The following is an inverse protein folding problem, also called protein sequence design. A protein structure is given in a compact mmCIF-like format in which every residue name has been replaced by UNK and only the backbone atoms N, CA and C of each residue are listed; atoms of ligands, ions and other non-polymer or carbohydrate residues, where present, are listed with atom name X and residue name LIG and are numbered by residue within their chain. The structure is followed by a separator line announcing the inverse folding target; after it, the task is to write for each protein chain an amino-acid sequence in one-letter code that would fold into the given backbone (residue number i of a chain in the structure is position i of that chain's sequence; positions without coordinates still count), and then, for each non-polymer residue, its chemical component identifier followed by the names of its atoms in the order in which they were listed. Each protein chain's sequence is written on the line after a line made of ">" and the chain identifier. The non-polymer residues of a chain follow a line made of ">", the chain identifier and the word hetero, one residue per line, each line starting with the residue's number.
data_IF_905795065840
#
_entry.id   IF_905795065840
#
_cell.length_a   1.000
_cell.length_b   1.000
_cell.length_c   1.000
_cell.angle_alpha   90.00
_cell.angle_beta   90.00
_cell.angle_gamma   90.00
#
_symmetry.space_group_name_H-M   'P 1'
#
loop_
_entity.id
_entity.type
_entity.pdbx_description
1 polymer ?
#
# COMPACT_ATOMS: atom_id res chain seq x y z
N UNK A 1 -23.58 -28.55 36.98
CA UNK A 1 -22.11 -27.94 37.36
C UNK A 1 -21.04 -28.87 35.91
N UNK A 2 -21.43 -29.02 34.61
CA UNK A 2 -20.40 -29.32 33.67
C UNK A 2 -19.24 -28.79 33.55
N UNK A 3 -18.11 -29.68 33.93
CA UNK A 3 -16.52 -29.08 34.05
C UNK A 3 -16.64 -29.14 32.76
N UNK A 4 -15.92 -27.41 32.27
CA UNK A 4 -15.53 -27.26 30.64
C UNK A 4 -14.18 -27.97 30.62
N UNK A 5 -13.94 -29.17 30.60
CA UNK A 5 -12.63 -29.13 29.94
C UNK A 5 -11.74 -28.94 29.01
N UNK A 6 -10.80 -27.59 29.47
CA UNK A 6 -10.00 -26.76 29.06
C UNK A 6 -9.26 -27.62 27.90
N UNK A 7 -9.64 -28.49 26.67
CA UNK A 7 -8.87 -28.61 25.94
C UNK A 7 -7.86 -28.34 24.97
N UNK A 8 -6.68 -27.65 25.67
CA UNK A 8 -5.24 -27.48 25.19
C UNK A 8 -4.66 -28.06 24.06
N UNK A 9 -5.26 -28.22 22.84
CA UNK A 9 -4.17 -28.75 22.29
C UNK A 9 -2.67 -28.56 22.30
N UNK A 10 -2.01 -29.73 22.35
CA UNK A 10 -0.38 -29.41 22.35
C UNK A 10 0.13 -28.46 21.41
N UNK A 11 0.94 -27.82 21.28
CA UNK A 11 1.71 -27.35 20.38
C UNK A 11 2.34 -28.14 19.56
N UNK A 12 2.49 -27.93 18.34
CA UNK A 12 3.42 -28.80 17.46
C UNK A 12 4.75 -28.34 17.56
N UNK A 13 5.69 -29.41 18.27
CA UNK A 13 6.68 -29.66 18.76
C UNK A 13 7.12 -29.64 17.14
N UNK A 14 8.26 -28.90 16.50
CA UNK A 14 9.06 -29.10 15.48
C UNK A 14 10.11 -29.45 16.38
N UNK A 15 10.69 -30.52 15.59
CA UNK A 15 11.91 -31.61 16.12
C UNK A 15 13.10 -31.38 16.19
N UNK A 16 14.02 -30.62 17.50
CA UNK A 16 15.34 -30.05 17.50
C UNK A 16 16.40 -30.21 16.25
N UNK A 17 16.25 -30.95 15.33
CA UNK A 17 16.98 -31.43 14.18
C UNK A 17 16.59 -30.59 13.05
N UNK A 18 16.22 -29.53 13.29
CA UNK A 18 16.20 -28.66 11.83
C UNK A 18 17.63 -28.11 11.80
N UNK A 19 18.18 -28.59 10.61
CA UNK A 19 19.40 -27.67 10.42
C UNK A 19 18.71 -26.01 9.94
N UNK A 20 19.31 -25.12 11.24
CA UNK A 20 19.11 -24.04 11.07
C UNK A 20 19.83 -23.60 9.84
N UNK A 21 19.30 -23.78 8.48
CA UNK A 21 20.19 -22.48 8.01
C UNK A 21 19.67 -21.39 7.77
N UNK A 22 20.82 -20.45 8.25
CA UNK A 22 20.50 -18.70 8.36
C UNK A 22 19.65 -18.40 6.74
N UNK A 23 18.56 -17.51 7.05
CA UNK A 23 18.45 -16.83 6.20
C UNK A 23 19.04 -15.62 5.46
N UNK A 24 19.39 -16.24 4.42
CA UNK A 24 20.18 -15.26 3.56
C UNK A 24 19.18 -14.71 2.78
N UNK A 25 18.92 -13.85 2.55
CA UNK A 25 18.00 -12.88 1.59
C UNK A 25 18.50 -13.30 0.45
N UNK A 26 17.70 -13.55 -0.47
CA UNK A 26 18.37 -13.93 -1.62
C UNK A 26 18.75 -12.41 -2.04
N UNK A 27 20.29 -11.66 -1.66
CA UNK A 27 20.10 -10.70 -2.81
C UNK A 27 20.13 -10.84 -3.86
N UNK A 28 18.69 -10.40 -4.11
CA UNK A 28 18.38 -10.24 -5.63
C UNK A 28 19.75 -9.55 -6.32
N UNK A 29 20.40 -10.50 -7.10
CA UNK A 29 21.66 -10.19 -7.58
C UNK A 29 22.47 -8.73 -7.68
N UNK A 30 22.60 -8.62 -6.80
CA UNK A 30 22.89 -6.59 -6.72
C UNK A 30 24.28 -6.54 -5.66
N UNK A 31 25.38 -7.28 -5.79
CA UNK A 31 26.29 -6.55 -5.54
C UNK A 31 27.14 -5.88 -6.75
N UNK A 32 26.68 -5.74 -7.69
CA UNK A 32 26.67 -4.97 -8.66
C UNK A 32 26.09 -3.57 -7.64
N UNK A 33 27.21 -2.76 -7.50
CA UNK A 33 26.88 -2.04 -7.42
C UNK A 33 26.08 -1.08 -8.61
N UNK A 34 24.84 -0.45 -8.39
CA UNK A 34 23.94 0.17 -9.93
C UNK A 34 25.08 1.04 -9.64
N UNK A 35 25.51 1.30 -11.01
CA UNK A 35 26.63 1.86 -11.58
C UNK A 35 25.18 3.25 -11.76
N UNK A 36 25.75 4.21 -11.09
CA UNK A 36 24.96 5.53 -11.03
C UNK A 36 25.21 6.00 -12.20
N UNK A 37 23.80 6.35 -13.05
CA UNK A 37 24.38 7.12 -14.38
C UNK A 37 25.45 8.24 -14.09
N UNK A 38 26.58 8.23 -14.78
CA UNK A 38 27.20 8.90 -15.01
C UNK A 38 26.22 10.42 -15.60
N UNK A 39 26.86 11.51 -14.92
CA UNK A 39 25.88 13.15 -15.22
C UNK A 39 26.66 13.91 -15.29
N UNK A 40 26.47 15.18 -16.30
CA UNK A 40 26.76 16.46 -15.78
C UNK A 40 26.17 16.87 -14.35
N UNK A 41 27.29 17.25 -13.30
CA UNK A 41 26.94 17.39 -11.81
C UNK A 41 26.04 18.51 -11.79
N UNK A 42 26.89 19.63 -12.49
CA UNK A 42 26.48 20.74 -12.93
C UNK A 42 25.33 21.06 -13.22
N UNK A 43 25.48 20.71 -14.29
CA UNK A 43 23.54 20.54 -15.11
C UNK A 43 22.24 19.97 -14.50
N UNK A 44 22.67 18.76 -13.79
CA UNK A 44 21.84 17.94 -13.50
C UNK A 44 21.16 18.60 -11.82
N UNK A 45 22.40 18.92 -11.28
CA UNK A 45 22.05 19.72 -9.78
C UNK A 45 21.58 21.06 -10.03
N UNK A 46 21.85 21.98 -10.72
CA UNK A 46 21.06 23.00 -11.02
C UNK A 46 19.70 23.09 -11.86
N UNK A 47 19.27 22.34 -12.52
CA UNK A 47 18.18 21.81 -12.95
C UNK A 47 17.08 21.18 -11.77
N UNK A 48 17.26 20.33 -11.46
CA UNK A 48 16.34 20.35 -9.37
C UNK A 48 16.72 21.01 -8.70
N UNK A 49 17.28 21.61 -8.42
CA UNK A 49 17.22 23.24 -7.71
C UNK A 49 16.68 24.01 -8.08
N UNK A 50 16.71 24.38 -9.98
CA UNK A 50 15.35 24.81 -10.12
C UNK A 50 14.11 24.39 -9.98
N UNK A 51 13.95 23.14 -9.79
CA UNK A 51 12.58 22.64 -9.65
C UNK A 51 12.15 22.86 -8.11
N UNK A 52 13.15 22.43 -7.45
CA UNK A 52 12.75 22.39 -5.83
C UNK A 52 12.45 24.16 -5.46
N UNK A 53 12.79 25.04 -6.45
CA UNK A 53 12.80 26.48 -5.91
C UNK A 53 11.56 26.25 -6.02
N UNK A 54 10.66 26.08 -7.73
CA UNK A 54 9.48 25.92 -7.94
C UNK A 54 8.34 25.61 -7.03
N UNK A 55 8.80 24.78 -6.45
CA UNK A 55 7.85 24.09 -5.29
C UNK A 55 8.15 25.21 -4.13
N UNK A 56 8.91 25.54 -3.77
CA UNK A 56 9.14 26.39 -2.58
C UNK A 56 8.52 27.93 -3.21
N UNK A 57 8.39 28.20 -4.44
CA UNK A 57 7.57 29.28 -4.83
C UNK A 57 6.10 29.31 -4.32
N UNK A 58 5.69 27.72 -4.96
CA UNK A 58 4.05 27.96 -4.48
C UNK A 58 3.62 27.00 -3.42
N UNK A 59 4.81 26.59 -2.12
CA UNK A 59 5.05 26.81 -0.61
C UNK A 59 4.21 27.78 0.13
N UNK A 60 4.60 29.53 -0.16
CA UNK A 60 3.91 29.92 0.38
C UNK A 60 2.51 30.19 0.25
N UNK A 61 1.37 29.31 -0.93
CA UNK A 61 0.04 29.85 -1.29
C UNK A 61 -0.69 28.56 -0.60
N UNK A 62 0.31 27.26 -0.45
CA UNK A 62 -0.30 26.53 0.24
C UNK A 62 -0.50 26.65 1.64
N UNK A 63 0.66 26.87 1.97
CA UNK A 63 0.46 27.67 4.23
C UNK A 63 -0.38 28.60 3.74
N UNK A 64 -0.68 30.05 2.77
CA UNK A 64 -1.76 30.66 3.29
C UNK A 64 -3.05 29.91 3.74
N UNK A 65 -3.37 29.40 2.50
CA UNK A 65 -4.56 28.03 2.25
C UNK A 65 -4.73 26.98 3.41
N UNK A 66 -3.95 26.51 3.84
CA UNK A 66 -3.62 25.78 5.20
C UNK A 66 -4.31 26.36 6.73
N UNK A 67 -3.39 28.00 7.18
CA UNK A 67 -3.87 28.99 7.48
C UNK A 67 -5.28 29.41 7.75
N UNK A 68 -6.19 29.18 6.28
CA UNK A 68 -7.34 30.09 6.49
C UNK A 68 -8.27 29.02 6.44
N UNK A 69 -8.13 27.69 6.54
CA UNK A 69 -9.21 26.80 6.67
C UNK A 69 -8.42 26.47 8.50
N UNK A 70 -7.45 26.61 9.33
CA UNK A 70 -7.17 26.64 10.29
C UNK A 70 -6.96 25.10 10.31
N UNK A 71 -5.75 24.86 9.52
CA UNK A 71 -5.52 22.70 10.07
C UNK A 71 -4.71 22.61 11.03
N UNK A 72 -5.17 21.49 11.46
CA UNK A 72 -4.80 21.43 12.99
C UNK A 72 -3.58 20.28 13.07
N UNK A 73 -3.85 19.34 12.00
CA UNK A 73 -2.64 18.35 11.78
C UNK A 73 -0.97 18.63 11.32
N UNK A 74 -0.85 20.01 11.77
CA UNK A 74 0.42 20.54 10.96
C UNK A 74 0.56 20.93 9.57
N UNK A 75 1.19 21.99 9.26
CA UNK A 75 1.35 22.90 7.62
C UNK A 75 2.76 22.18 7.28
N UNK A 76 2.65 22.02 6.01
CA UNK A 76 3.36 21.33 5.25
C UNK A 76 2.78 21.14 3.60
N UNK A 77 3.75 20.22 2.70
CA UNK A 77 3.81 19.81 1.42
C UNK A 77 4.19 18.78 0.57
N UNK A 78 3.31 18.15 0.03
CA UNK A 78 3.43 16.77 -0.51
C UNK A 78 4.56 16.84 -1.57
N UNK A 79 5.82 16.44 -1.74
CA UNK A 79 6.32 16.28 -3.08
C UNK A 79 6.80 15.30 -3.75
N UNK A 80 6.47 15.06 -4.77
CA UNK A 80 7.04 13.63 -5.35
C UNK A 80 8.18 14.02 -6.12
N UNK A 81 9.23 12.97 -6.01
CA UNK A 81 10.76 12.10 -6.15
C UNK A 81 10.13 11.59 -7.28
N UNK A 82 10.98 11.94 -8.62
CA UNK A 82 10.45 11.24 -9.65
C UNK A 82 11.99 10.21 -9.99
N UNK A 83 12.18 9.12 -9.50
CA UNK A 83 13.32 8.60 -10.33
C UNK A 83 14.01 8.47 -11.71
N UNK A 84 15.10 7.73 -12.36
CA UNK A 84 15.42 7.58 -13.58
C UNK A 84 14.98 6.65 -14.09
N UNK A 85 14.46 5.84 -15.25
CA UNK A 85 14.01 5.07 -15.71
C UNK A 85 15.35 3.69 -15.65
N UNK A 86 15.10 2.59 -15.39
CA UNK A 86 15.80 1.76 -14.84
C UNK A 86 16.77 1.44 -13.76
N UNK A 87 16.51 2.49 -13.20
CA UNK A 87 17.24 3.03 -11.70
C UNK A 87 16.52 3.03 -10.38
N UNK A 88 17.09 2.46 -9.67
CA UNK A 88 16.23 2.24 -8.63
C UNK A 88 16.15 3.29 -7.63
N UNK A 89 15.22 4.10 -7.37
CA UNK A 89 14.87 5.59 -6.30
C UNK A 89 15.67 4.80 -4.71
N UNK A 90 16.70 6.00 -4.69
CA UNK A 90 17.14 6.05 -3.01
C UNK A 90 16.47 6.41 -1.68
N UNK A 91 14.91 5.73 -1.93
CA UNK A 91 14.25 6.66 -1.46
C UNK A 91 13.78 6.34 -0.16
N UNK A 92 14.36 5.72 0.64
CA UNK A 92 15.29 5.25 2.08
C UNK A 92 16.22 6.65 2.47
N UNK A 93 16.61 7.53 1.29
CA UNK A 93 16.99 9.25 1.93
C UNK A 93 16.18 9.85 1.80
N UNK A 94 15.11 9.74 1.26
CA UNK A 94 14.13 11.22 1.18
C UNK A 94 13.42 11.02 2.46
N UNK A 95 13.38 9.84 3.17
CA UNK A 95 12.57 10.46 4.46
C UNK A 95 13.78 10.29 5.69
N UNK A 96 12.94 11.48 6.88
CA UNK A 96 13.48 12.01 8.19
C UNK A 96 13.12 12.11 9.34
N UNK A 97 13.13 11.01 10.13
CA UNK A 97 11.99 10.64 11.12
C UNK A 97 12.94 10.97 12.04
N UNK A 98 14.00 12.27 12.28
CA UNK A 98 14.86 12.20 13.38
C UNK A 98 13.58 13.30 14.21
N UNK A 99 13.77 13.13 15.28
CA UNK A 99 13.23 13.95 16.78
C UNK A 99 11.96 13.14 17.36
N UNK A 100 11.36 13.77 18.63
CA UNK A 100 10.22 13.39 19.37
C UNK A 100 8.98 13.72 18.84
N UNK A 101 9.40 15.37 18.54
CA UNK A 101 8.03 15.66 17.59
C UNK A 101 7.80 14.97 15.86
N UNK A 102 6.68 13.84 16.20
CA UNK A 102 6.27 13.00 14.71
C UNK A 102 5.86 14.59 13.57
N UNK A 103 4.94 15.25 14.11
CA UNK A 103 4.43 16.46 13.07
C UNK A 103 5.53 16.79 12.51
N UNK A 104 6.90 16.89 12.37
CA UNK A 104 7.83 17.13 12.16
C UNK A 104 8.93 17.12 11.51
N UNK A 105 8.73 15.38 11.37
CA UNK A 105 8.89 14.14 10.05
C UNK A 105 9.06 14.59 8.50
N UNK A 106 10.21 14.60 8.03
CA UNK A 106 9.80 14.03 6.32
C UNK A 106 9.68 12.83 6.64
N UNK A 107 8.33 12.41 5.93
CA UNK A 107 7.47 11.25 5.91
C UNK A 107 7.68 10.77 4.99
N UNK A 108 8.28 9.58 3.71
CA UNK A 108 7.71 8.69 2.64
C UNK A 108 6.53 8.34 2.89
N UNK A 109 5.36 8.89 2.05
CA UNK A 109 3.80 8.36 2.24
C UNK A 109 3.53 7.00 1.48
N UNK A 110 3.89 7.28 0.28
CA UNK A 110 3.90 5.98 -0.50
C UNK A 110 5.68 6.08 -1.78
N UNK A 111 5.13 4.45 -2.34
CA UNK A 111 6.22 4.94 -3.35
C UNK A 111 5.26 4.09 -4.82
N UNK A 112 5.69 4.50 -5.75
CA UNK A 112 4.62 4.43 -6.51
C UNK A 112 5.82 3.51 -8.37
N UNK A 113 5.45 2.81 -9.00
CA UNK A 113 6.28 2.18 -10.06
C UNK A 113 5.67 2.04 -11.34
N UNK A 114 5.55 2.34 -12.08
CA UNK A 114 4.60 3.05 -13.45
C UNK A 114 6.33 3.05 -14.66
N UNK A 115 5.96 1.41 -15.04
CA UNK A 115 7.20 0.80 -15.83
C UNK A 115 9.00 0.64 -15.46
N UNK A 116 9.29 1.35 -15.86
CA UNK A 116 10.85 1.78 -15.36
C UNK A 116 11.39 2.56 -14.47
N UNK A 117 9.83 3.22 -14.33
CA UNK A 117 9.94 4.74 -13.20
C UNK A 117 9.86 4.31 -11.90
N UNK A 118 10.43 4.29 -11.28
CA UNK A 118 10.08 4.56 -9.69
C UNK A 118 9.67 6.14 -8.78
N UNK A 119 9.14 6.58 -8.65
CA UNK A 119 8.44 7.06 -7.78
C UNK A 119 7.99 7.62 -6.37
N UNK A 120 8.56 8.54 -5.65
CA UNK A 120 7.76 8.49 -4.23
C UNK A 120 7.49 9.68 -4.27
N UNK A 121 6.49 9.53 -2.77
CA UNK A 121 5.18 10.68 -2.44
C UNK A 121 6.21 11.17 -1.35
N UNK A 122 6.46 12.20 -1.03
CA UNK A 122 7.37 13.00 0.67
C UNK A 122 6.85 13.79 0.91
N UNK A 123 6.21 13.60 2.27
CA UNK A 123 5.14 15.17 3.11
C UNK A 123 6.16 15.67 3.97
N UNK A 124 6.49 16.91 3.59
CA UNK A 124 7.70 18.03 3.98
C UNK A 124 7.05 19.07 5.21
N UNK A 125 7.58 19.04 6.10
CA UNK A 125 6.89 19.97 6.90
C UNK A 125 7.04 21.72 6.39
N UNK A 126 6.29 22.17 7.23
CA UNK A 126 6.55 23.79 6.55
C UNK A 126 8.12 24.29 7.11
N UNK A 127 8.87 24.70 6.78
CA UNK A 127 10.43 25.43 6.77
C UNK A 127 11.52 24.16 6.97
N UNK A 128 10.91 22.78 6.63
CA UNK A 128 11.53 21.60 6.06
C UNK A 128 12.17 21.77 4.66
N UNK A 129 11.99 22.09 3.89
CA UNK A 129 12.80 21.86 2.36
C UNK A 129 14.03 22.72 2.22
N UNK A 130 14.53 23.28 3.57
CA UNK A 130 15.76 23.59 3.16
C UNK A 130 16.55 22.49 3.21
N UNK A 131 16.05 21.46 3.92
CA UNK A 131 16.25 19.83 3.73
C UNK A 131 17.17 19.59 2.96
N UNK A 132 16.37 19.06 1.53
CA UNK A 132 16.67 19.09 -0.07
C UNK A 132 17.47 20.08 -0.49
N UNK A 133 17.32 21.37 -0.05
CA UNK A 133 18.08 22.51 -0.30
C UNK A 133 19.79 21.94 -0.25
N UNK A 134 19.84 21.93 1.15
CA UNK A 134 20.80 21.41 1.22
C UNK A 134 21.78 20.02 0.53
N UNK A 135 20.87 18.98 0.66
CA UNK A 135 21.36 17.40 -0.29
C UNK A 135 21.72 18.00 -1.46
N UNK A 136 21.12 19.03 -2.49
CA UNK A 136 21.33 19.05 -4.07
C UNK A 136 23.02 20.19 -3.75
N UNK A 137 22.38 21.48 -2.64
CA UNK A 137 23.66 22.21 -2.51
C UNK A 137 25.05 21.77 -2.17
N UNK A 138 24.75 20.49 -1.46
CA UNK A 138 26.12 19.49 -1.08
C UNK A 138 26.68 18.67 -2.28
N UNK A 139 25.36 18.20 -2.82
CA UNK A 139 25.88 17.80 -4.53
C UNK A 139 26.51 18.66 -5.07
N UNK A 140 25.96 19.85 -5.76
CA UNK A 140 27.02 20.69 -6.44
C UNK A 140 28.37 20.98 -5.89
N UNK A 141 28.54 21.06 -4.70
CA UNK A 141 29.72 21.32 -4.06
C UNK A 141 30.48 20.26 -4.00
N UNK A 142 30.17 18.80 -4.36
CA UNK A 142 31.10 17.89 -3.73
C UNK A 142 31.61 17.63 -2.22
N UNK A 143 30.69 18.11 -2.04
CA UNK A 143 30.92 17.64 0.02
C UNK A 143 31.46 16.55 0.47
N UNK A 144 32.80 16.64 1.17
CA UNK A 144 33.43 15.96 1.80
C UNK A 144 33.25 16.15 3.71
N UNK A 145 33.45 14.67 4.32
CA UNK A 145 33.45 14.79 5.56
C UNK A 145 35.31 15.02 6.22
N UNK A 146 35.38 15.77 7.06
CA UNK A 146 36.92 15.51 7.62
C UNK A 146 38.23 14.50 6.87
N UNK A 147 37.32 13.85 7.02
CA UNK A 147 38.07 12.35 6.84
C UNK A 147 38.44 11.75 5.36
N UNK A 148 37.96 13.33 4.56
CA UNK A 148 37.67 13.03 2.90
C UNK A 148 36.96 12.01 2.34
N UNK A 149 36.04 11.52 3.31
CA UNK A 149 34.70 10.71 2.96
C UNK A 149 33.56 11.47 2.01
N UNK A 150 32.66 10.94 0.98
CA UNK A 150 31.80 11.89 0.21
C UNK A 150 30.80 12.39 1.30
N UNK A 151 30.32 13.04 1.31
CA UNK A 151 29.08 13.74 1.91
C UNK A 151 27.84 14.27 0.96
N UNK A 152 28.06 13.82 -0.08
CA UNK A 152 27.56 14.76 -1.63
C UNK A 152 26.26 14.20 -1.72
N UNK A 153 25.51 13.42 -1.25
CA UNK A 153 24.82 12.78 -1.55
C UNK A 153 23.64 12.08 -2.98
N UNK A 154 25.26 11.67 -3.66
CA UNK A 154 25.41 11.53 -5.30
C UNK A 154 24.46 10.40 -5.08
N UNK A 155 24.69 9.34 -4.21
CA UNK A 155 23.63 8.10 -4.28
C UNK A 155 21.97 8.93 -4.55
N UNK A 156 21.41 9.49 -3.53
CA UNK A 156 20.23 10.38 -4.50
C UNK A 156 19.88 10.74 -5.37
N UNK A 157 20.97 11.78 -5.54
CA UNK A 157 20.45 13.03 -5.92
C UNK A 157 20.69 12.19 -7.77
N UNK A 158 21.67 11.45 -8.13
CA UNK A 158 21.70 10.78 -9.30
C UNK A 158 20.81 9.98 -9.51
N UNK A 159 19.83 9.43 -8.73
CA UNK A 159 18.63 8.39 -8.97
C UNK A 159 17.71 9.45 -9.31
N UNK A 160 17.52 10.71 -8.99
CA UNK A 160 16.48 11.59 -9.22
C UNK A 160 16.46 12.17 -10.85
N UNK A 161 15.21 12.03 -11.36
CA UNK A 161 15.01 12.62 -12.87
C UNK A 161 14.14 14.21 -12.95
N UNK A 162 13.08 14.07 -11.59
CA UNK A 162 12.15 15.54 -11.19
C UNK A 162 12.21 15.46 -9.79
N UNK A 163 11.89 16.66 -9.80
CA UNK A 163 11.14 17.21 -8.12
C UNK A 163 9.98 17.98 -8.75
N UNK A 164 8.57 17.64 -7.83
CA UNK A 164 7.63 18.08 -8.45
C UNK A 164 6.56 18.03 -7.06
N UNK A 165 5.50 18.94 -7.06
CA UNK A 165 4.74 19.26 -6.32
C UNK A 165 3.77 17.56 -6.56
N UNK A 166 3.14 16.78 -5.62
CA UNK A 166 2.18 15.51 -6.07
C UNK A 166 1.11 16.09 -6.10
N UNK A 167 0.45 15.19 -7.37
CA UNK A 167 -0.74 15.42 -8.30
C UNK A 167 -1.60 13.94 -7.30
N UNK A 168 -2.99 14.39 -7.85
CA UNK A 168 -3.90 12.99 -7.41
C UNK A 168 -3.52 11.64 -8.23
N UNK A 169 -2.68 11.76 -9.43
CA UNK A 169 -1.64 11.00 -10.40
C UNK A 169 -0.93 9.84 -9.21
N UNK A 170 0.11 10.97 -8.54
CA UNK A 170 0.84 10.34 -7.45
C UNK A 170 0.85 9.59 -6.46
N UNK A 171 -0.88 9.75 -5.82
CA UNK A 171 -1.09 9.55 -4.70
C UNK A 171 -1.74 8.33 -5.11
N UNK A 172 -2.02 7.68 -6.27
CA UNK A 172 -2.97 6.82 -6.66
C UNK A 172 -2.48 5.23 -6.62
N UNK A 173 -2.42 4.55 -5.90
CA UNK A 173 -1.73 3.15 -5.75
C UNK A 173 -2.39 1.51 -6.46
N UNK A 174 -3.48 2.39 -6.99
CA UNK A 174 -4.39 1.16 -7.45
C UNK A 174 -3.79 1.11 -9.04
N UNK A 175 -4.14 0.00 -9.66
CA UNK A 175 -4.20 0.37 -11.36
C UNK A 175 -5.23 1.68 -11.93
N UNK A 176 -3.64 2.31 -12.86
CA UNK A 176 -4.47 3.37 -13.73
C UNK A 176 -6.02 3.27 -14.20
N UNK A 177 -6.30 2.13 -14.52
CA UNK A 177 -7.08 1.77 -15.54
C UNK A 177 -8.64 1.80 -14.56
N UNK A 178 -8.50 1.87 -13.30
CA UNK A 178 -9.40 2.04 -12.47
C UNK A 178 -10.27 3.44 -12.06
N UNK A 179 -8.99 4.17 -11.96
CA UNK A 179 -9.27 5.79 -12.19
C UNK A 179 -9.61 6.17 -13.33
N UNK A 180 -11.18 6.73 -13.26
CA UNK A 180 -11.65 6.79 -14.05
C UNK A 180 -11.06 8.10 -15.52
N UNK A 181 -10.99 7.89 -16.61
CA UNK A 181 -10.89 8.82 -17.20
C UNK A 181 -11.48 10.49 -17.67
N UNK A 182 -12.55 10.18 -17.33
CA UNK A 182 -13.12 11.88 -17.23
C UNK A 182 -13.32 12.36 -15.48
N UNK A 183 -12.39 13.48 -16.13
CA UNK A 183 -12.20 14.16 -14.36
C UNK A 183 -13.26 14.69 -13.41
N UNK A 184 -13.96 14.56 -14.22
CA UNK A 184 -15.67 15.20 -13.78
C UNK A 184 -16.35 14.01 -12.72
N UNK A 185 -16.03 12.72 -13.87
CA UNK A 185 -16.75 11.42 -12.95
C UNK A 185 -16.99 11.46 -11.72
N UNK A 186 -17.47 11.47 -10.79
CA UNK A 186 -17.99 11.62 -9.09
C UNK A 186 -18.34 9.48 -8.59
N UNK A 187 -16.96 9.14 -7.99
CA UNK A 187 -17.18 7.95 -7.31
C UNK A 187 -16.44 7.87 -5.96
N UNK A 188 -16.50 6.71 -5.56
CA UNK A 188 -15.99 6.40 -4.51
C UNK A 188 -14.65 6.23 -3.99
N UNK A 189 -13.99 7.04 -3.03
CA UNK A 189 -11.90 6.90 -2.95
C UNK A 189 -11.88 6.28 -1.76
N UNK A 190 -10.75 5.18 -1.53
CA UNK A 190 -10.75 4.52 -0.67
C UNK A 190 -9.64 5.02 0.10
N UNK A 191 -9.23 6.65 1.18
CA UNK A 191 -8.81 7.33 1.64
C UNK A 191 -7.75 6.99 2.44
N UNK A 192 -6.21 6.93 2.18
CA UNK A 192 -5.37 6.74 3.41
C UNK A 192 -5.30 7.60 3.90
N UNK A 193 -4.98 8.12 4.82
CA UNK A 193 -4.49 9.40 5.65
C UNK A 193 -3.44 8.67 6.71
N UNK A 194 -2.41 9.54 6.96
CA UNK A 194 -0.94 9.38 7.68
C UNK A 194 -1.85 9.66 9.56
N UNK A 195 -0.89 9.32 10.45
CA UNK A 195 -0.41 10.06 11.28
C UNK A 195 0.59 10.63 11.93
N UNK A 196 0.34 11.29 11.81
CA UNK A 196 0.82 12.96 12.25
C UNK A 196 1.18 12.96 13.72
N UNK A 197 1.05 12.39 14.60
CA UNK A 197 1.22 12.59 15.97
C UNK A 197 -0.39 12.32 16.89
N UNK A 198 -1.17 12.90 15.79
CA UNK A 198 -2.22 13.06 16.54
C UNK A 198 -3.11 12.59 15.20
N UNK A 199 -4.03 11.52 15.16
CA UNK A 199 -4.27 10.98 13.96
C UNK A 199 -6.23 12.04 14.04
N UNK A 200 -6.84 12.11 15.08
CA UNK A 200 -7.75 12.71 15.00
C UNK A 200 -7.32 13.93 14.10
N UNK A 201 -6.38 14.78 14.73
CA UNK A 201 -6.19 16.18 13.72
C UNK A 201 -5.98 15.90 12.44
N UNK A 202 -5.57 15.05 11.66
CA UNK A 202 -5.14 14.70 10.36
C UNK A 202 -6.68 14.53 9.86
N UNK A 203 -7.39 13.74 10.73
CA UNK A 203 -9.02 12.94 9.87
C UNK A 203 -9.60 14.66 9.98
N UNK A 204 -10.30 15.31 10.95
CA UNK A 204 -10.67 16.51 10.89
C UNK A 204 -10.14 17.58 9.89
N UNK A 205 -9.05 17.75 9.72
CA UNK A 205 -8.08 18.43 8.66
C UNK A 205 -9.01 17.77 7.21
N UNK A 206 -8.81 16.68 7.31
CA UNK A 206 -9.12 16.30 6.06
C UNK A 206 -10.64 16.37 5.59
N UNK A 207 -11.74 15.79 6.59
CA UNK A 207 -13.01 16.19 6.44
C UNK A 207 -13.40 17.55 6.18
N UNK A 208 -12.63 18.87 7.10
CA UNK A 208 -12.62 20.12 6.73
C UNK A 208 -12.53 20.70 5.02
N UNK A 209 -11.52 19.65 4.67
CA UNK A 209 -11.04 20.12 3.71
C UNK A 209 -11.44 19.49 2.11
N UNK A 210 -12.51 18.20 2.30
CA UNK A 210 -13.37 17.79 1.55
C UNK A 210 -14.65 18.08 1.40
N UNK A 211 -15.01 18.78 2.36
CA UNK A 211 -15.87 19.41 2.60
C UNK A 211 -16.27 21.20 1.78
N UNK A 212 -14.97 21.72 2.42
CA UNK A 212 -14.58 22.83 1.41
C UNK A 212 -14.54 22.59 -0.20
N UNK A 213 -14.64 21.78 -0.19
CA UNK A 213 -14.04 21.25 -1.82
C UNK A 213 -15.86 20.38 -2.64
N UNK A 214 -16.42 20.19 -1.72
CA UNK A 214 -17.64 19.95 -2.24
C UNK A 214 -17.65 18.58 -2.42
N UNK A 215 -16.78 17.65 -1.92
CA UNK A 215 -16.65 16.43 -1.50
C UNK A 215 -17.45 15.79 -0.24
N UNK A 216 -17.94 14.83 -0.37
CA UNK A 216 -18.93 13.85 0.62
C UNK A 216 -17.84 13.05 1.60
N UNK A 217 -17.46 12.89 3.09
CA UNK A 217 -16.78 11.51 3.47
C UNK A 217 -17.70 11.04 4.44
N UNK A 218 -17.42 9.75 4.58
CA UNK A 218 -18.00 8.87 5.28
C UNK A 218 -17.54 9.20 6.89
N UNK A 219 -18.57 8.95 7.68
CA UNK A 219 -18.61 8.84 9.02
C UNK A 219 -17.44 7.60 9.54
N UNK A 220 -17.78 6.44 8.39
CA UNK A 220 -17.06 5.48 9.15
C UNK A 220 -15.56 5.48 8.85
N UNK A 221 -14.66 4.76 9.32
CA UNK A 221 -13.25 5.09 9.37
C UNK A 221 -12.53 3.42 9.84
N UNK A 222 -11.43 3.30 9.22
CA UNK A 222 -10.85 1.66 9.96
C UNK A 222 -9.23 2.65 10.43
N UNK A 223 -8.90 2.50 11.59
CA UNK A 223 -7.37 2.91 12.47
C UNK A 223 -6.95 1.54 12.60
N UNK A 224 -5.49 1.97 11.88
CA UNK A 224 -4.52 1.11 11.47
C UNK A 224 -3.53 1.59 12.67
N UNK A 225 -1.92 0.92 12.81
CA UNK A 225 -0.60 1.80 13.62
C UNK A 225 -0.66 3.27 12.80
N UNK A 226 -0.58 3.08 11.45
CA UNK A 226 0.16 4.21 11.24
C UNK A 226 -0.92 4.67 10.16
N UNK A 227 -2.42 4.34 9.66
CA UNK A 227 -2.94 4.99 8.45
C UNK A 227 -4.52 5.10 9.33
N UNK A 228 -4.72 5.91 8.66
CA UNK A 228 -6.32 5.72 8.74
C UNK A 228 -7.14 5.28 7.77
N UNK A 229 -7.79 4.82 7.56
CA UNK A 229 -8.66 4.49 6.21
C UNK A 229 -9.73 4.87 6.35
N UNK A 230 -10.77 5.75 5.49
CA UNK A 230 -12.00 6.37 5.33
C UNK A 230 -12.39 6.48 3.70
N UNK A 231 -13.59 6.91 3.51
CA UNK A 231 -14.53 6.98 1.90
C UNK A 231 -14.45 8.02 2.14
N UNK A 232 -14.06 8.55 0.54
CA UNK A 232 -14.74 9.94 0.39
C UNK A 232 -15.45 9.88 -1.68
N UNK A 233 -16.75 10.55 -1.69
CA UNK A 233 -17.40 10.73 -2.63
C UNK A 233 -16.55 11.56 -3.50
N UNK A 234 -16.40 12.24 -4.38
CA UNK A 234 -16.21 12.88 -5.38
C UNK A 234 -15.60 13.09 -6.98
N UNK A 235 -15.50 13.67 -7.33
CA UNK A 235 -14.68 13.72 -8.56
C UNK A 235 -13.14 14.14 -8.39
N UNK A 236 -12.14 13.79 -9.78
CA UNK A 236 -10.82 14.39 -9.41
C UNK A 236 -10.92 15.98 -9.84
N UNK A 237 -11.90 16.41 -10.30
CA UNK A 237 -12.03 17.70 -10.84
C UNK A 237 -11.93 18.64 -9.25
N UNK A 238 -12.95 17.98 -8.50
CA UNK A 238 -13.01 18.68 -6.97
C UNK A 238 -12.04 18.44 -6.00
N UNK A 239 -11.47 17.57 -6.51
CA UNK A 239 -10.46 16.84 -5.19
C UNK A 239 -9.15 18.02 -5.84
N UNK A 240 -8.67 18.18 -7.06
CA UNK A 240 -7.65 18.73 -7.65
C UNK A 240 -7.62 20.47 -7.68
N UNK A 241 -8.83 20.75 -7.12
CA UNK A 241 -9.05 22.37 -7.05
C UNK A 241 -8.71 22.65 -5.39
N UNK A 242 -8.38 21.68 -4.74
CA UNK A 242 -8.03 22.02 -3.02
C UNK A 242 -6.67 21.19 -2.82
N UNK A 243 -5.04 21.50 -4.10
CA UNK A 243 -4.25 21.06 -3.62
C UNK A 243 -3.66 20.90 -1.81
N UNK A 244 -4.73 21.54 -1.26
CA UNK A 244 -4.33 21.97 0.65
C UNK A 244 -4.95 20.03 0.53
N UNK A 245 -5.93 19.53 -0.08
CA UNK A 245 -6.33 18.16 0.47
C UNK A 245 -5.34 17.15 0.42
N UNK A 246 -4.22 17.11 -0.84
CA UNK A 246 -3.35 15.81 -0.94
C UNK A 246 -2.34 15.84 0.24
N UNK A 247 -2.26 17.44 1.17
CA UNK A 247 -1.32 16.81 2.31
C UNK A 247 -1.72 16.44 3.38
N UNK A 248 -3.13 16.22 2.94
CA UNK A 248 -3.94 15.53 4.46
C UNK A 248 -3.86 13.97 3.93
N UNK A 249 -3.42 13.29 2.58
CA UNK A 249 -3.46 12.49 2.36
C UNK A 249 -2.13 11.30 2.14
N UNK A 250 -1.91 10.06 2.78
CA UNK A 250 -0.95 9.39 1.62
C UNK A 250 -1.17 8.50 0.81
N UNK A 251 -2.27 7.66 0.65
CA UNK A 251 -2.78 7.23 -0.57
C UNK A 251 -4.12 7.00 -0.92
N UNK A 252 -4.24 6.70 -2.11
CA UNK A 252 -5.59 6.83 -2.50
C UNK A 252 -5.70 5.81 -3.94
N UNK A 253 -7.24 5.10 -3.42
CA UNK A 253 -7.33 3.83 -4.21
C UNK A 253 -9.10 3.92 -4.83
N UNK A 254 -9.22 3.24 -5.45
CA UNK A 254 -10.80 3.09 -5.73
C UNK A 254 -11.33 2.37 -4.69
N UNK A 255 -12.44 3.04 -3.85
CA UNK A 255 -13.06 2.28 -3.27
C UNK A 255 -13.83 1.10 -3.38
N UNK A 256 -13.45 0.10 -3.29
CA UNK A 256 -13.70 -1.61 -3.51
C UNK A 256 -15.69 -1.91 -2.85
N UNK A 257 -16.19 -2.59 -3.92
CA UNK A 257 -17.21 -2.61 -2.99
C UNK A 257 -17.54 -4.11 -2.17
N UNK A 258 -17.79 -3.38 -0.90
CA UNK A 258 -17.89 -4.42 0.45
C UNK A 258 -18.71 -5.62 0.47
N UNK A 259 -18.79 -6.55 1.09
CA UNK A 259 -19.11 -7.76 1.06
C UNK A 259 -20.59 -8.19 2.04
N UNK A 260 -20.62 -6.68 2.58
CA UNK A 260 -22.19 -6.47 2.47
C UNK A 260 -22.91 -6.34 2.07
N UNK A 261 -23.08 -6.01 0.39
CA UNK A 261 -23.89 -6.58 -0.44
C UNK A 261 -23.93 -8.01 -0.36
N UNK A 262 -23.44 -8.82 -0.95
CA UNK A 262 -23.11 -10.34 -0.84
C UNK A 262 -23.71 -11.01 0.61
N UNK A 263 -23.34 -10.67 1.45
CA UNK A 263 -23.81 -11.34 2.73
C UNK A 263 -25.13 -10.70 3.61
N UNK A 264 -25.88 -9.36 2.59
CA UNK A 264 -27.06 -9.07 2.87
C UNK A 264 -28.27 -9.83 1.96
N UNK A 265 -27.97 -10.61 0.54
CA UNK A 265 -28.45 -11.00 0.06
C UNK A 265 -29.14 -12.60 0.76
N UNK A 266 -30.68 -12.66 0.42
CA UNK A 266 -31.17 -14.13 0.59
C UNK A 266 -30.41 -14.94 0.31
N UNK A 267 -30.22 -16.28 1.41
CA UNK A 267 -29.24 -17.65 0.45
C UNK A 267 -28.97 -17.74 -0.79
N UNK A 268 -30.71 -18.33 -1.35
CA UNK A 268 -31.17 -18.45 -2.57
C UNK A 268 -29.88 -17.91 -3.50
N UNK A 269 -30.11 -16.38 -3.50
CA UNK A 269 -29.61 -15.33 -4.39
C UNK A 269 -28.06 -15.26 -3.91
N UNK A 270 -27.61 -15.28 -2.93
CA UNK A 270 -26.28 -15.78 -2.78
C UNK A 270 -25.88 -17.06 -3.58
N UNK A 271 -25.86 -18.15 -3.36
CA UNK A 271 -25.85 -19.35 -4.09
C UNK A 271 -26.01 -19.16 -5.38
N UNK A 272 -27.03 -18.32 -6.50
CA UNK A 272 -26.58 -18.20 -7.75
C UNK A 272 -25.40 -17.87 -7.92
N UNK A 273 -24.91 -16.42 -7.07
CA UNK A 273 -23.36 -16.10 -7.30
C UNK A 273 -22.40 -16.98 -7.23
N UNK A 274 -22.74 -17.81 -6.42
CA UNK A 274 -21.61 -18.58 -6.13
C UNK A 274 -21.75 -20.16 -7.46
N UNK A 275 -22.92 -20.40 -7.75
CA UNK A 275 -23.30 -21.20 -8.98
C UNK A 275 -22.34 -20.44 -10.47
N UNK A 276 -22.20 -19.07 -10.37
CA UNK A 276 -21.39 -18.19 -11.35
C UNK A 276 -20.40 -18.48 -11.42
N UNK A 277 -19.69 -18.09 -10.41
CA UNK A 277 -18.36 -18.20 -9.91
C UNK A 277 -18.25 -19.54 -10.40
N UNK A 278 -18.95 -20.17 -10.20
CA UNK A 278 -17.98 -22.07 -10.23
C UNK A 278 -17.90 -22.55 -11.52
N UNK A 279 -18.97 -22.07 -12.55
CA UNK A 279 -19.22 -22.16 -13.69
C UNK A 279 -17.94 -21.44 -14.54
N UNK A 280 -17.18 -20.37 -14.20
CA UNK A 280 -16.23 -19.29 -14.61
C UNK A 280 -14.93 -19.75 -14.36
N UNK A 281 -14.62 -20.79 -13.09
CA UNK A 281 -13.73 -21.15 -12.29
C UNK A 281 -12.96 -22.08 -12.69
N UNK A 282 -11.83 -22.11 -13.42
CA UNK A 282 -10.72 -22.85 -14.32
C UNK A 282 -9.79 -23.07 -13.22
N UNK A 283 -9.96 -24.29 -12.77
CA UNK A 283 -8.64 -25.23 -11.39
C UNK A 283 -7.61 -26.08 -12.66
N UNK A 284 -6.80 -26.47 -12.21
CA UNK A 284 -5.47 -27.21 -12.62
C UNK A 284 -6.36 -28.63 -12.17
N UNK A 285 -5.86 -30.12 -12.90
CA UNK A 285 -6.18 -31.41 -12.75
C UNK A 285 -5.28 -31.77 -11.55
N UNK A 286 -5.69 -32.67 -10.55
CA UNK A 286 -5.23 -32.87 -9.43
C UNK A 286 -3.84 -33.95 -10.10
N UNK A 287 -3.71 -34.41 -11.69
CA UNK A 287 -2.67 -34.84 -11.57
C UNK A 287 -1.81 -34.13 -12.19
N UNK A 288 -2.43 -32.78 -12.45
CA UNK A 288 -1.21 -31.96 -13.32
C UNK A 288 -0.04 -31.45 -11.97
N UNK A 289 1.20 -31.24 -12.55
CA UNK A 289 2.46 -30.84 -11.99
C UNK A 289 2.47 -29.47 -11.70
N UNK A 290 1.37 -28.95 -10.50
CA UNK A 290 1.17 -27.68 -10.08
C UNK A 290 1.49 -27.51 -8.72
N UNK A 291 1.93 -26.00 -8.12
CA UNK A 291 2.15 -25.62 -6.98
C UNK A 291 1.08 -25.70 -6.04
N UNK A 292 1.23 -26.24 -4.71
CA UNK A 292 0.38 -26.29 -3.51
C UNK A 292 0.24 -25.24 -2.58
N UNK A 293 -0.86 -24.35 -2.28
CA UNK A 293 -0.52 -23.85 -1.41
C UNK A 293 -0.86 -24.48 0.33
N UNK A 294 0.04 -24.48 0.90
CA UNK A 294 -0.54 -25.08 2.01
C UNK A 294 -0.69 -24.42 3.22
N UNK A 295 -1.92 -24.77 4.07
CA UNK A 295 -2.57 -23.64 5.20
C UNK A 295 -2.45 -24.65 6.27
N UNK A 296 -1.67 -24.13 7.30
CA UNK A 296 -1.66 -24.60 8.43
C UNK A 296 -1.89 -24.04 9.44
N UNK A 297 -3.28 -24.45 9.64
CA UNK A 297 -4.69 -24.28 10.54
C UNK A 297 -5.22 -24.86 10.97
N UNK A 298 -6.53 -25.13 12.06
CA UNK A 298 -7.14 -26.12 13.09
C UNK A 298 -7.67 -26.99 11.46
N UNK A 299 -7.63 -27.04 10.17
CA UNK A 299 -8.85 -26.86 9.38
C UNK A 299 -8.89 -26.80 8.13
N UNK A 300 -9.59 -27.34 6.89
CA UNK A 300 -10.37 -26.49 6.04
C UNK A 300 -12.07 -27.28 5.95
N UNK A 301 -13.16 -26.48 6.16
CA UNK A 301 -14.56 -27.17 5.24
C UNK A 301 -14.58 -27.26 3.70
N UNK A 302 -13.64 -28.69 3.62
CA UNK A 302 -14.07 -28.89 1.63
C UNK A 302 -15.10 -28.66 1.62
N UNK A 303 -16.17 -29.17 2.39
CA UNK A 303 -17.98 -29.28 2.04
C UNK A 303 -17.83 -27.84 1.53
N UNK A 304 -17.58 -26.64 1.62
CA UNK A 304 -17.94 -25.53 0.78
C UNK A 304 -17.74 -25.61 -0.78
N UNK A 305 -19.01 -25.35 -1.02
CA UNK A 305 -18.87 -25.66 -3.07
C UNK A 305 -17.57 -24.95 -3.70
N UNK A 306 -17.25 -23.55 -3.57
CA UNK A 306 -16.25 -23.12 -4.07
C UNK A 306 -14.65 -23.29 -3.80
N UNK A 307 -14.46 -24.46 -2.75
CA UNK A 307 -13.36 -24.78 -2.04
C UNK A 307 -13.29 -26.53 -2.80
N UNK A 308 -14.34 -27.49 -2.59
CA UNK A 308 -14.21 -28.59 -3.26
C UNK A 308 -13.43 -28.87 -4.50
N UNK A 309 -13.51 -27.70 -5.60
CA UNK A 309 -13.05 -28.27 -6.86
C UNK A 309 -11.36 -27.74 -6.62
N UNK A 310 -11.00 -27.13 -5.51
CA UNK A 310 -9.53 -26.88 -5.37
C UNK A 310 -8.66 -27.65 -4.39
N UNK A 311 -9.20 -28.37 -3.41
CA UNK A 311 -9.17 -29.38 -2.30
C UNK A 311 -9.45 -30.35 -2.44
N UNK A 312 -8.25 -31.49 -2.54
CA UNK A 312 -8.69 -33.18 -2.69
C UNK A 312 -8.81 -33.39 -1.08
N UNK A 313 -9.56 -34.58 -0.76
CA UNK A 313 -9.76 -35.16 0.58
C UNK A 313 -8.26 -35.66 0.78
N UNK A 314 -7.29 -36.32 -0.15
CA UNK A 314 -6.46 -36.66 0.44
C UNK A 314 -5.37 -35.66 0.88
N UNK A 315 -5.39 -34.49 0.42
CA UNK A 315 -4.88 -33.27 0.61
C UNK A 315 -4.57 -32.69 1.71
N UNK A 316 -5.99 -33.63 2.64
CA UNK A 316 -6.26 -33.02 4.34
C UNK A 316 -5.48 -33.73 5.34
N UNK A 317 -4.40 -33.52 5.58
CA UNK A 317 -3.86 -33.09 6.96
C UNK A 317 -3.62 -33.55 8.17
N UNK A 318 -3.49 -34.51 9.02
CA UNK A 318 -3.57 -33.90 10.46
C UNK A 318 -2.25 -34.55 11.25
N UNK A 319 -2.04 -33.87 11.88
CA UNK A 319 -0.91 -34.48 12.72
C UNK A 319 -1.49 -35.23 14.28
N UNK A 320 -2.60 -35.14 14.34
CA UNK A 320 -3.78 -35.92 15.49
C UNK A 320 -4.68 -36.43 15.18
N UNK A 321 -4.83 -37.57 14.50
CA UNK A 321 -6.15 -37.96 14.13
C UNK A 321 -7.77 -38.32 15.07
N UNK A 322 -7.56 -38.00 15.95
CA UNK A 322 -7.94 -37.11 16.90
C UNK A 322 -8.84 -35.41 16.68
N UNK A 323 -7.82 -34.53 16.19
CA UNK A 323 -8.33 -33.73 15.83
C UNK A 323 -9.38 -33.32 14.81
N UNK A 324 -9.29 -34.36 13.78
CA UNK A 324 -9.45 -34.55 12.51
C UNK A 324 -9.31 -33.59 11.56
N UNK A 325 -9.68 -33.12 9.87
CA UNK A 325 -9.40 -31.83 9.52
C UNK A 325 -10.58 -31.03 9.00
N UNK A 326 -11.14 -30.77 9.56
CA UNK A 326 -12.24 -30.12 9.45
C UNK A 326 -12.25 -28.60 10.51
N UNK A 327 -12.28 -27.64 9.83
CA UNK A 327 -12.58 -25.97 10.11
C UNK A 327 -13.42 -25.85 11.43
N UNK A 328 -13.19 -25.35 12.17
CA UNK A 328 -14.00 -25.67 13.23
C UNK A 328 -14.39 -24.16 14.18
N UNK A 329 -13.83 -23.03 13.26
CA UNK A 329 -13.56 -21.83 13.85
C UNK A 329 -13.50 -20.83 12.48
N UNK A 330 -14.22 -21.73 11.05
CA UNK A 330 -14.37 -20.71 9.78
C UNK A 330 -12.93 -19.88 9.44
N UNK A 331 -11.93 -19.99 10.43
CA UNK A 331 -10.74 -19.23 10.02
C UNK A 331 -10.03 -20.15 9.17
N UNK A 332 -9.41 -20.88 8.87
CA UNK A 332 -8.50 -21.96 7.76
C UNK A 332 -9.51 -21.96 6.24
N UNK A 333 -10.83 -21.79 6.61
CA UNK A 333 -11.74 -21.99 5.36
C UNK A 333 -12.02 -20.73 4.68
N UNK A 334 -11.59 -19.67 5.96
CA UNK A 334 -11.85 -18.11 5.33
C UNK A 334 -10.06 -18.17 4.46
N UNK A 335 -9.09 -18.40 5.02
CA UNK A 335 -8.01 -18.33 4.54
C UNK A 335 -8.02 -19.28 3.09
N UNK A 336 -8.54 -20.24 3.23
CA UNK A 336 -8.15 -20.96 1.82
C UNK A 336 -9.30 -20.61 0.91
N UNK A 337 -10.20 -19.60 0.87
CA UNK A 337 -11.15 -18.64 -0.21
C UNK A 337 -10.30 -17.53 -0.44
N UNK A 338 -9.23 -17.19 0.62
CA UNK A 338 -8.37 -15.80 -0.13
C UNK A 338 -7.46 -16.04 -0.77
N UNK A 339 -6.80 -17.61 -0.38
CA UNK A 339 -5.45 -18.00 -1.28
C UNK A 339 -6.23 -18.78 -2.95
N UNK A 340 -7.42 -18.94 -2.95
CA UNK A 340 -8.11 -19.32 -4.47
C UNK A 340 -8.34 -18.29 -5.04
N UNK A 341 -8.69 -17.01 -4.32
CA UNK A 341 -10.26 -16.24 -5.28
C UNK A 341 -9.11 -15.18 -5.50
N UNK A 342 -8.63 -14.48 -4.12
CA UNK A 342 -8.26 -12.83 -3.50
C UNK A 342 -8.73 -12.82 -3.16
N UNK A 343 -9.14 -11.49 -3.97
CA UNK A 343 -10.48 -10.53 -3.60
C UNK A 343 -11.92 -11.78 -4.12
N UNK A 344 -12.54 -11.58 -3.15
CA UNK A 344 -14.33 -12.70 -3.26
C UNK A 344 -14.99 -11.62 -3.89
N UNK A 345 -14.86 -10.51 -3.75
CA UNK A 345 -16.23 -9.13 -4.36
C UNK A 345 -15.75 -9.19 -6.11
N UNK A 346 -14.36 -9.36 -6.66
CA UNK A 346 -13.71 -9.08 -7.96
C UNK A 346 -14.38 -10.29 -8.20
N UNK A 347 -13.67 -11.34 -7.70
CA UNK A 347 -13.83 -12.54 -8.13
C UNK A 347 -15.88 -13.15 -8.21
N UNK A 348 -16.86 -12.64 -7.73
CA UNK A 348 -18.45 -12.29 -7.59
C UNK A 348 -18.93 -11.25 -8.38
N UNK A 349 -18.00 -10.51 -9.15
CA UNK A 349 -18.88 -9.37 -9.66
C UNK A 349 -18.08 -9.54 -10.75
N UNK A 350 -17.12 -9.96 -10.87
CA UNK A 350 -16.77 -9.79 -12.68
C UNK A 350 -16.91 -11.22 -13.12
N UNK A 351 -17.37 -10.74 -14.36
CA UNK A 351 -17.86 -11.94 -16.17
C UNK A 351 -16.68 -12.57 -16.45
N UNK A 352 -15.22 -12.39 -15.76
CA UNK A 352 -14.50 -13.38 -16.51
C UNK A 352 -14.17 -14.48 -16.16
N UNK A 353 -13.31 -15.14 -16.67
CA UNK A 353 -12.85 -16.91 -16.71
C UNK A 353 -11.76 -16.51 -14.84
N UNK A 354 -12.43 -17.07 -13.87
CA UNK A 354 -11.32 -17.52 -12.71
C UNK A 354 -10.13 -18.07 -12.95
N UNK A 355 -9.54 -17.78 -13.52
CA UNK A 355 -7.89 -18.75 -13.36
C UNK A 355 -7.20 -19.24 -12.21
N UNK A 356 -7.24 -20.54 -11.59
CA UNK A 356 -6.52 -20.24 -10.60
C UNK A 356 -5.59 -21.39 -10.94
N UNK A 357 -4.05 -21.26 -11.38
CA UNK A 357 -2.82 -21.68 -11.03
C UNK A 357 -2.08 -22.55 -10.48
N UNK A 358 -3.03 -23.37 -9.43
CA UNK A 358 -2.14 -23.59 -8.24
C UNK A 358 -3.48 -24.76 -7.59
N UNK A 359 -3.37 -25.58 -6.06
CA UNK A 359 -4.66 -26.24 -5.63
C UNK A 359 -4.07 -26.19 -3.96
N UNK A 360 -5.05 -26.39 -3.09
CA UNK A 360 -4.94 -26.43 -1.86
C UNK A 360 -4.17 -27.86 -1.17
N UNK A 361 -3.48 -27.64 -0.06
CA UNK A 361 -3.60 -28.34 1.16
C UNK A 361 -3.34 -28.11 2.28
N UNK A 362 -3.65 -28.69 3.34
CA UNK A 362 -4.09 -28.33 4.44
C UNK A 362 -3.73 -29.70 5.60
#
# INVERSE_FOLDING_TARGET
>A
MTEQTNDKRLHLSLPKNSTAQPYTAHSLGGGGSTLLPERDRQAHGVALRTQLQQVKEMSAQIREGQENLELISGLGMQIEFIGQPDVELAFESLGNERGRNKAQHIEVLSIHKEGDITSANVFVPDGKLVHFENYIQDYLTEKRRADGVSADHKSLINTLSAIRLAEIKSLWTDDLSLLPSDPDEAFWWEVWLPVRGNRNAVVTDFHRISHATGCQVSEHKVDFPERTITWMYGSQSQFSQARLVLNCVAELRRAKDTAEFFEGLPALEQQLWVDDALRRLQVPSPEDNVPYICLLDSGINRGHAMLAPVLHQQDMHTVNDAWGVNDTANHGTGLAGVAIYGDMIDALSSTDAIEVGHRLES
#
